data_IF_613835607720
#
_entry.id   IF_613835607720
#
_cell.length_a   1.000
_cell.length_b   1.000
_cell.length_c   1.000
_cell.angle_alpha   90.00
_cell.angle_beta   90.00
_cell.angle_gamma   90.00
#
_symmetry.space_group_name_H-M   'P 1'
#
loop_
_entity.id
_entity.type
_entity.pdbx_description
1 polymer ?
#
# COMPACT_ATOMS: atom_id res chain seq x y z
N UNK A 1 -10.14 -10.07 11.06
CA UNK A 1 -9.80 -11.04 10.34
C UNK A 1 -10.77 -12.38 10.46
N UNK A 2 -11.54 -12.66 11.49
CA UNK A 2 -11.77 -14.34 12.31
C UNK A 2 -13.60 -13.80 11.90
N UNK A 3 -14.12 -12.11 11.93
CA UNK A 3 -15.30 -12.24 11.88
C UNK A 3 -15.29 -11.96 10.27
N UNK A 4 -14.85 -12.41 9.40
CA UNK A 4 -15.33 -12.85 7.92
C UNK A 4 -15.56 -13.60 7.20
N UNK A 5 -14.84 -15.05 8.28
CA UNK A 5 -15.04 -16.31 8.03
C UNK A 5 -16.87 -16.95 8.71
N UNK A 6 -17.23 -15.83 9.56
CA UNK A 6 -18.31 -16.47 10.06
C UNK A 6 -19.76 -15.84 9.48
N UNK A 7 -19.12 -15.17 8.38
CA UNK A 7 -20.71 -14.28 7.45
C UNK A 7 -21.23 -15.43 6.29
N UNK A 8 -22.64 -15.96 6.85
CA UNK A 8 -23.42 -16.26 5.71
C UNK A 8 -22.39 -17.05 4.68
N UNK A 9 -22.60 -19.03 5.45
CA UNK A 9 -21.57 -19.71 4.05
C UNK A 9 -21.66 -19.86 2.71
N UNK A 10 -22.23 -18.89 2.11
CA UNK A 10 -22.21 -19.15 0.33
C UNK A 10 -21.31 -17.06 0.37
N UNK A 11 -22.23 -16.08 0.31
CA UNK A 11 -21.77 -14.90 0.25
C UNK A 11 -20.60 -14.79 1.01
N UNK A 12 -20.12 -14.98 2.29
CA UNK A 12 -19.13 -14.75 3.19
C UNK A 12 -18.19 -15.24 2.59
N UNK A 13 -18.38 -16.54 2.28
CA UNK A 13 -16.98 -17.09 1.88
C UNK A 13 -16.87 -16.22 -0.11
N UNK A 14 -17.80 -15.85 -0.76
CA UNK A 14 -17.23 -15.05 -1.81
C UNK A 14 -16.34 -14.08 -1.71
N UNK A 15 -16.72 -13.17 -0.43
CA UNK A 15 -16.17 -11.93 -0.10
C UNK A 15 -14.53 -12.36 0.44
N UNK A 16 -15.09 -13.37 0.99
CA UNK A 16 -13.63 -13.58 1.60
C UNK A 16 -12.54 -14.39 0.79
N UNK A 17 -12.79 -15.34 -0.36
CA UNK A 17 -11.70 -15.21 -1.79
C UNK A 17 -11.87 -14.46 -2.42
N UNK A 18 -11.85 -13.42 -2.80
CA UNK A 18 -12.33 -12.04 -3.18
C UNK A 18 -10.61 -11.05 -2.47
N UNK A 19 -11.47 -11.08 -0.92
CA UNK A 19 -10.45 -10.57 -0.36
C UNK A 19 -8.86 -11.35 -0.37
N UNK A 20 -8.94 -12.41 -0.11
CA UNK A 20 -7.68 -13.25 -0.30
C UNK A 20 -6.96 -13.17 -1.67
N UNK A 21 -7.96 -13.24 -2.67
CA UNK A 21 -6.97 -12.77 -4.05
C UNK A 21 -6.53 -11.08 -4.32
N UNK A 22 -7.53 -10.62 -3.53
CA UNK A 22 -6.89 -8.85 -3.60
C UNK A 22 -5.59 -8.69 -2.92
N UNK A 23 -5.53 -9.51 -1.88
CA UNK A 23 -3.80 -8.90 -0.61
C UNK A 23 -3.02 -9.96 -1.49
N UNK A 24 -3.41 -11.55 -1.93
CA UNK A 24 -1.99 -12.14 -2.34
C UNK A 24 -1.74 -11.56 -3.70
N UNK A 25 -2.74 -10.97 -4.51
CA UNK A 25 -2.30 -10.14 -5.56
C UNK A 25 -0.97 -9.16 -5.81
N UNK A 26 -1.51 -8.59 -4.60
CA UNK A 26 -0.47 -7.42 -3.78
C UNK A 26 0.74 -7.77 -3.10
N UNK A 27 1.45 -7.42 -3.58
CA UNK A 27 3.28 -8.23 -3.17
C UNK A 27 3.48 -7.16 -2.16
N UNK A 28 3.39 -5.95 -2.35
CA UNK A 28 3.88 -4.37 -1.79
C UNK A 28 3.45 -4.25 -0.42
N UNK A 29 2.04 -4.61 0.02
CA UNK A 29 1.25 -4.95 1.20
C UNK A 29 1.95 -5.78 1.42
N UNK A 30 2.35 -7.46 1.38
CA UNK A 30 3.57 -8.03 2.29
C UNK A 30 4.50 -7.12 2.47
N UNK A 31 5.46 -6.18 2.07
CA UNK A 31 6.75 -5.97 2.07
C UNK A 31 6.31 -4.60 2.73
N UNK A 32 4.96 -3.76 2.96
CA UNK A 32 4.71 -3.02 4.32
C UNK A 32 4.41 -3.81 4.95
N UNK A 33 3.81 -4.81 5.53
CA UNK A 33 3.53 -5.59 6.49
C UNK A 33 4.88 -5.97 7.13
N UNK A 34 5.66 -6.28 6.74
CA UNK A 34 7.24 -6.81 6.97
C UNK A 34 7.94 -5.87 7.76
N UNK A 35 7.87 -4.54 6.96
CA UNK A 35 8.38 -3.28 7.76
C UNK A 35 7.98 -2.95 8.45
N UNK A 36 6.75 -3.05 8.90
CA UNK A 36 5.84 -2.44 9.72
C UNK A 36 6.66 -3.41 11.22
N UNK A 37 6.59 -4.84 11.02
CA UNK A 37 6.93 -6.10 12.21
C UNK A 37 8.25 -5.27 12.72
N UNK A 38 9.26 -5.02 11.76
CA UNK A 38 10.53 -4.91 11.94
C UNK A 38 10.45 -3.64 12.62
N UNK A 39 9.74 -2.12 12.31
CA UNK A 39 9.85 -1.18 13.52
C UNK A 39 8.77 -1.85 14.67
N UNK A 40 8.18 -2.78 14.58
CA UNK A 40 7.66 -3.01 16.19
C UNK A 40 8.17 -3.53 16.60
N UNK A 41 9.42 -4.33 16.28
CA UNK A 41 10.71 -5.28 16.92
C UNK A 41 9.79 -6.51 16.75
N UNK A 42 9.09 -6.91 16.12
CA UNK A 42 8.76 -8.11 15.62
C UNK A 42 9.55 -9.65 15.45
N UNK A 43 9.85 -8.45 14.65
CA UNK A 43 10.87 -9.38 13.20
C UNK A 43 12.21 -8.62 13.24
N UNK A 44 13.35 -9.23 13.28
CA UNK A 44 14.69 -8.67 13.50
C UNK A 44 15.25 -8.63 11.55
N UNK A 45 14.93 -9.60 10.65
CA UNK A 45 15.12 -10.10 9.59
C UNK A 45 14.46 -9.01 7.95
N UNK A 46 15.14 -8.52 7.46
CA UNK A 46 14.92 -8.29 6.07
C UNK A 46 13.95 -9.21 5.26
N UNK A 47 14.01 -10.58 5.54
CA UNK A 47 13.74 -11.84 4.62
C UNK A 47 12.42 -10.92 4.37
N UNK A 48 12.09 -11.36 3.00
CA UNK A 48 10.61 -11.43 2.26
C UNK A 48 10.36 -9.34 1.93
N UNK A 49 11.68 -8.31 1.98
CA UNK A 49 11.44 -7.40 1.66
C UNK A 49 11.95 -7.30 0.45
N UNK A 50 11.83 -6.43 -1.00
CA UNK A 50 12.62 -6.70 -2.19
C UNK A 50 14.15 -5.98 -1.77
N UNK A 51 15.02 -7.01 -2.34
CA UNK A 51 16.71 -6.50 -2.16
C UNK A 51 16.78 -5.27 -2.92
N UNK A 52 16.24 -4.27 -3.34
CA UNK A 52 16.47 -3.35 -3.59
C UNK A 52 16.35 -2.14 -2.20
N UNK A 53 15.75 -2.37 -1.47
CA UNK A 53 15.34 -1.35 -0.49
C UNK A 53 16.55 -2.01 1.16
N UNK A 54 16.94 -0.70 0.86
CA UNK A 54 17.92 -0.41 2.70
C UNK A 54 17.65 -0.15 3.54
N UNK A 55 18.14 -0.84 4.92
CA UNK A 55 17.79 -0.67 6.24
C UNK A 55 17.65 0.57 6.11
N UNK A 56 18.54 1.77 5.45
CA UNK A 56 18.41 3.11 5.97
C UNK A 56 16.80 3.91 5.48
N UNK A 57 16.88 2.79 4.13
CA UNK A 57 15.12 3.42 3.58
C UNK A 57 13.79 3.05 4.40
N UNK A 58 14.29 1.95 5.01
CA UNK A 58 13.25 1.65 6.46
C UNK A 58 12.63 2.71 6.91
N UNK A 59 13.34 3.61 7.48
CA UNK A 59 13.08 4.72 8.26
C UNK A 59 12.18 5.76 7.66
N UNK A 60 11.93 5.66 6.37
CA UNK A 60 11.15 6.31 5.36
C UNK A 60 9.47 6.12 5.44
N UNK A 61 9.40 4.63 6.22
CA UNK A 61 8.37 3.79 6.30
C UNK A 61 7.53 4.08 7.35
N UNK A 62 8.19 4.54 8.05
CA UNK A 62 7.83 5.15 9.77
C UNK A 62 6.33 5.44 9.74
N UNK A 63 6.32 6.45 8.61
CA UNK A 63 4.76 6.98 8.36
C UNK A 63 3.58 6.20 7.10
N UNK A 64 4.25 5.31 7.08
CA UNK A 64 3.25 5.03 5.40
C UNK A 64 2.10 4.12 6.08
N UNK A 65 1.05 4.58 5.82
CA UNK A 65 0.19 3.78 5.95
C UNK A 65 -0.25 2.09 5.41
N UNK A 66 -0.34 1.09 6.38
CA UNK A 66 -1.27 0.03 6.19
C UNK A 66 -2.35 -0.01 5.20
N UNK A 67 -3.18 0.73 5.80
CA UNK A 67 -4.58 0.76 5.69
C UNK A 67 -4.29 1.07 3.81
N UNK A 68 -5.79 0.66 3.11
CA UNK A 68 -5.91 0.73 1.56
C UNK A 68 -6.37 1.91 1.52
N UNK A 69 -7.41 2.26 2.26
CA UNK A 69 -8.08 3.27 2.35
C UNK A 69 -7.14 4.95 1.85
N UNK A 70 -6.03 4.72 2.28
CA UNK A 70 -5.07 5.71 1.85
C UNK A 70 -4.23 5.75 0.29
N UNK A 71 -4.15 4.44 0.52
CA UNK A 71 -3.14 4.09 -1.13
C UNK A 71 -4.45 4.68 -2.25
N UNK A 72 -5.75 4.16 -1.99
CA UNK A 72 -6.69 4.04 -3.00
C UNK A 72 -6.56 6.20 -3.60
N UNK A 73 -7.17 6.43 -2.27
CA UNK A 73 -7.32 7.45 -2.44
C UNK A 73 -5.90 8.84 -2.90
N UNK A 74 -4.66 8.32 -2.42
CA UNK A 74 -3.39 9.29 -2.87
C UNK A 74 -3.21 8.48 -4.35
N UNK A 75 -3.40 7.45 -4.53
CA UNK A 75 -3.64 6.91 -6.47
C UNK A 75 -4.91 7.55 -6.77
N UNK A 76 -6.14 7.91 -6.74
CA UNK A 76 -6.94 8.36 -7.50
C UNK A 76 -6.84 9.69 -7.79
N UNK A 77 -6.01 10.29 -6.56
CA UNK A 77 -5.79 12.08 -6.58
C UNK A 77 -4.17 12.28 -7.87
N UNK A 78 -3.54 11.22 -7.54
CA UNK A 78 -2.41 11.12 -8.26
C UNK A 78 -2.53 10.72 -9.69
N UNK A 79 -3.53 9.96 -10.18
CA UNK A 79 -3.68 9.28 -11.24
C UNK A 79 -3.85 10.53 -12.57
N UNK A 80 -4.36 11.49 -12.23
CA UNK A 80 -4.27 12.98 -13.29
C UNK A 80 -2.95 13.44 -13.24
N UNK A 81 -2.22 13.13 -12.49
CA UNK A 81 -0.42 13.36 -12.42
C UNK A 81 -0.10 12.44 -13.28
N UNK A 82 0.15 11.17 -13.08
CA UNK A 82 0.54 9.77 -12.97
C UNK A 82 0.19 8.97 -14.64
N UNK A 83 -1.04 9.62 -14.92
CA UNK A 83 -1.53 8.73 -16.36
C UNK A 83 -0.88 9.76 -17.46
N UNK A 84 0.31 9.31 -18.10
CA UNK A 84 0.22 9.76 -19.83
C UNK A 84 -0.92 10.43 -20.11
N UNK A 85 -0.84 11.41 -20.54
CA UNK A 85 -1.17 11.92 -21.63
C UNK A 85 -3.22 13.16 -21.50
N UNK A 86 -3.29 13.75 -20.03
CA UNK A 86 -4.32 14.36 -19.83
C UNK A 86 -4.33 16.34 -19.56
N UNK A 87 -3.12 16.22 -19.36
CA UNK A 87 -2.77 17.47 -19.18
C UNK A 87 -0.98 17.31 -19.08
N UNK A 88 -0.28 18.04 -19.50
CA UNK A 88 1.44 18.56 -19.89
C UNK A 88 1.40 19.40 -18.49
N UNK A 89 1.84 18.51 -17.54
CA UNK A 89 2.00 19.91 -15.96
C UNK A 89 3.70 20.19 -16.08
N UNK A 90 3.77 21.81 -16.24
CA UNK A 90 5.08 21.79 -15.97
C UNK A 90 5.32 21.58 -14.87
N UNK A 91 6.88 21.48 -14.52
CA UNK A 91 7.39 20.77 -13.21
C UNK A 91 7.06 21.63 -11.90
N UNK A 92 6.64 23.06 -12.02
CA UNK A 92 6.13 23.82 -10.96
C UNK A 92 5.18 23.58 -10.53
N UNK A 93 4.00 23.29 -11.65
CA UNK A 93 2.63 22.98 -11.16
C UNK A 93 2.60 21.61 -10.54
N UNK A 94 3.57 20.57 -10.99
CA UNK A 94 3.58 19.60 -10.10
C UNK A 94 4.04 19.59 -8.79
N UNK A 95 4.72 20.72 -8.82
CA UNK A 95 5.45 20.37 -7.44
C UNK A 95 4.37 21.49 -6.46
N UNK A 96 3.97 22.45 -6.77
CA UNK A 96 2.49 22.96 -6.14
C UNK A 96 1.43 22.06 -5.82
N UNK A 97 1.23 20.89 -6.79
CA UNK A 97 0.13 19.70 -6.25
C UNK A 97 1.03 19.38 -5.24
N UNK A 98 2.36 18.95 -5.40
CA UNK A 98 2.03 18.15 -4.44
C UNK A 98 2.95 18.61 -3.14
N UNK A 99 3.11 20.03 -2.73
CA UNK A 99 3.26 20.57 -1.39
C UNK A 99 1.62 20.87 -0.72
N UNK A 100 0.33 21.44 -1.99
CA UNK A 100 -0.88 21.60 -1.06
C UNK A 100 -1.40 20.29 -0.75
N UNK A 101 -1.15 18.94 -1.04
CA UNK A 101 -1.43 17.66 -0.62
C UNK A 101 -0.50 17.16 0.68
#
# INVERSE_FOLDING_TARGET
RETLKMANEKVGKEIYDKFQNVIEKNKEFKTLVQISKIHSSEVDTMEGIEEDLKVEDLSFFKYASITSIDVERNFSCNKNLLSDNRRSYKFEQIKNILIIH
#
